data_IF_965880553136
#
_entry.id   IF_965880553136
#
_cell.length_a   1.000
_cell.length_b   1.000
_cell.length_c   1.000
_cell.angle_alpha   90.00
_cell.angle_beta   90.00
_cell.angle_gamma   90.00
#
_symmetry.space_group_name_H-M   'P 1'
#
loop_
_entity.id
_entity.type
_entity.pdbx_description
1 polymer ?
#
# COMPACT_ATOMS: atom_id res chain seq x y z
N UNK A 1 -35.96 0.32 9.17
CA UNK A 1 -35.41 0.81 7.77
C UNK A 1 -34.33 1.87 8.12
N UNK A 2 -33.54 2.02 8.79
CA UNK A 2 -33.10 3.26 8.86
C UNK A 2 -31.78 2.37 10.07
N UNK A 3 -30.86 1.73 9.94
CA UNK A 3 -29.77 1.28 10.59
C UNK A 3 -28.51 0.92 9.49
N UNK A 4 -29.10 0.30 7.97
CA UNK A 4 -27.93 0.49 7.16
C UNK A 4 -26.88 1.63 6.32
N UNK A 5 -27.60 2.51 6.84
CA UNK A 5 -26.49 3.93 5.85
C UNK A 5 -26.18 4.21 6.80
N UNK A 6 -25.45 4.12 7.98
CA UNK A 6 -24.72 4.93 8.99
C UNK A 6 -23.33 4.26 9.27
N UNK A 7 -23.02 2.82 8.76
CA UNK A 7 -21.82 2.19 8.65
C UNK A 7 -21.50 2.32 7.09
N UNK A 8 -21.66 3.16 6.58
CA UNK A 8 -20.74 3.83 5.53
C UNK A 8 -19.17 3.76 6.30
N UNK A 9 -19.03 2.56 6.49
CA UNK A 9 -17.07 2.53 7.00
C UNK A 9 -16.24 3.10 6.23
N UNK A 10 -16.06 4.62 6.11
CA UNK A 10 -15.42 5.56 5.60
C UNK A 10 -13.77 5.07 5.18
N UNK A 11 -14.02 4.08 4.23
CA UNK A 11 -13.08 3.91 2.93
C UNK A 11 -12.71 5.22 2.19
N UNK A 12 -11.14 5.24 2.07
CA UNK A 12 -10.77 5.92 2.00
C UNK A 12 -10.16 5.79 0.43
N UNK A 13 -9.93 4.49 -0.31
CA UNK A 13 -9.66 3.94 -1.70
C UNK A 13 -10.60 3.51 -2.48
N UNK A 14 -10.34 3.04 -3.19
CA UNK A 14 -11.50 2.74 -4.48
C UNK A 14 -12.68 1.96 -4.01
N UNK A 15 -13.79 2.57 -4.64
CA UNK A 15 -15.39 2.39 -4.58
C UNK A 15 -15.23 0.90 -5.83
N UNK A 16 -15.03 0.59 -6.93
CA UNK A 16 -14.86 -0.01 -7.89
C UNK A 16 -15.22 -1.45 -7.28
N UNK A 17 -14.39 -2.15 -6.43
CA UNK A 17 -14.66 -3.39 -5.99
C UNK A 17 -16.12 -3.53 -5.00
N UNK A 18 -17.07 -2.80 -4.55
CA UNK A 18 -18.36 -2.58 -4.04
C UNK A 18 -18.95 -3.70 -4.08
N UNK A 19 -19.39 -4.16 -5.69
CA UNK A 19 -20.35 -5.25 -5.98
C UNK A 19 -19.50 -6.37 -5.39
N UNK A 20 -18.08 -6.49 -5.36
CA UNK A 20 -17.51 -7.98 -5.23
C UNK A 20 -17.63 -8.20 -3.97
N UNK A 21 -17.20 -6.94 -2.83
CA UNK A 21 -17.07 -6.67 -1.22
C UNK A 21 -18.21 -7.27 -0.70
N UNK A 22 -19.65 -7.10 -1.02
CA UNK A 22 -20.84 -6.96 -0.83
C UNK A 22 -21.22 -8.48 -1.51
N UNK A 23 -20.46 -9.02 -2.10
CA UNK A 23 -20.86 -10.60 -2.85
C UNK A 23 -20.18 -11.83 -1.98
N UNK A 24 -18.79 -11.23 -1.26
CA UNK A 24 -18.07 -12.15 -0.67
C UNK A 24 -18.65 -12.08 1.16
N UNK A 25 -18.76 -10.65 1.46
CA UNK A 25 -19.29 -10.27 3.16
C UNK A 25 -17.61 -9.74 3.46
N UNK A 26 -16.84 -8.86 2.74
CA UNK A 26 -15.60 -8.86 2.78
C UNK A 26 -15.08 -7.13 3.41
N UNK A 27 -14.70 -7.01 3.81
CA UNK A 27 -14.22 -5.54 4.13
C UNK A 27 -13.82 -5.04 2.75
N UNK A 28 -14.12 -3.92 2.03
CA UNK A 28 -13.93 -3.42 0.69
C UNK A 28 -12.33 -2.92 1.16
N UNK A 29 -11.58 -2.82 1.95
CA UNK A 29 -10.18 -2.57 1.86
C UNK A 29 -9.76 -3.75 1.54
N UNK A 30 -9.96 -5.20 2.11
CA UNK A 30 -9.32 -6.33 2.01
C UNK A 30 -9.48 -6.44 0.70
N UNK A 31 -10.51 -6.32 0.24
CA UNK A 31 -10.75 -6.46 -1.15
C UNK A 31 -10.32 -5.97 -2.22
N UNK A 32 -10.00 -4.55 -1.93
CA UNK A 32 -8.70 -4.00 -3.07
C UNK A 32 -7.98 -4.40 -2.52
N UNK A 33 -6.99 -4.52 -1.44
CA UNK A 33 -5.72 -5.30 -1.31
C UNK A 33 -5.21 -6.47 -1.66
N UNK A 34 -6.53 -7.54 -1.72
CA UNK A 34 -6.11 -8.49 -2.40
C UNK A 34 -6.30 -8.28 -4.41
N UNK A 35 -7.05 -7.89 -4.41
CA UNK A 35 -7.43 -8.05 -6.12
C UNK A 35 -5.96 -6.86 -6.71
N UNK A 36 -5.37 -6.11 -5.70
CA UNK A 36 -4.85 -5.32 -6.22
C UNK A 36 -3.20 -6.16 -5.88
N UNK A 37 -3.11 -7.43 -5.01
CA UNK A 37 -1.88 -8.31 -5.44
C UNK A 37 -1.85 -9.38 -5.87
N UNK A 38 -2.65 -9.92 -7.03
CA UNK A 38 -3.04 -10.70 -7.45
C UNK A 38 -2.48 -10.00 -8.72
N UNK A 39 -3.17 -8.83 -9.58
CA UNK A 39 -2.88 -8.48 -10.28
C UNK A 39 -1.68 -7.55 -10.26
N UNK A 40 -0.94 -7.75 -8.78
CA UNK A 40 0.96 -7.25 -8.60
C UNK A 40 1.34 -8.37 -9.10
N UNK A 41 0.98 -9.31 -8.98
CA UNK A 41 2.15 -10.95 -9.37
C UNK A 41 1.56 -11.34 -10.64
N UNK A 42 0.61 -10.70 -11.56
CA UNK A 42 0.19 -11.13 -13.48
C UNK A 42 1.23 -9.74 -13.87
N UNK A 43 1.18 -8.68 -12.90
CA UNK A 43 2.19 -7.71 -14.06
C UNK A 43 4.06 -7.78 -13.31
N UNK A 44 4.40 -8.90 -12.18
CA UNK A 44 5.31 -9.44 -12.19
C UNK A 44 5.97 -10.51 -13.20
N UNK A 45 4.97 -11.39 -13.54
CA UNK A 45 5.21 -12.07 -14.54
C UNK A 45 5.25 -11.27 -16.15
N UNK A 46 4.30 -10.37 -16.00
CA UNK A 46 4.31 -9.42 -17.60
C UNK A 46 5.88 -9.02 -17.40
N UNK A 47 6.40 -8.47 -16.89
CA UNK A 47 7.60 -7.61 -16.38
C UNK A 47 8.77 -8.31 -16.38
N UNK A 48 8.65 -9.73 -16.48
CA UNK A 48 9.50 -10.91 -16.10
C UNK A 48 9.62 -11.11 -17.54
N UNK A 49 8.76 -11.71 -18.46
CA UNK A 49 8.97 -11.70 -20.20
C UNK A 49 8.97 -10.53 -20.89
N UNK A 50 8.39 -9.34 -20.61
CA UNK A 50 8.59 -8.77 -21.62
C UNK A 50 9.59 -7.44 -21.57
N UNK A 51 10.14 -6.82 -20.53
CA UNK A 51 10.83 -5.91 -19.94
C UNK A 51 12.69 -6.75 -19.52
N UNK A 52 12.98 -8.20 -20.61
CA UNK A 52 13.81 -8.64 -20.56
C UNK A 52 14.65 -7.64 -21.12
N UNK A 53 16.16 -7.50 -20.45
CA UNK A 53 17.07 -6.46 -19.90
C UNK A 53 18.03 -6.06 -21.37
N UNK A 54 17.48 -6.82 -22.87
CA UNK A 54 17.96 -6.69 -24.20
C UNK A 54 16.76 -5.52 -24.90
N UNK A 55 15.69 -5.39 -24.46
CA UNK A 55 14.89 -4.15 -25.33
C UNK A 55 14.92 -2.93 -24.51
N UNK A 56 15.09 -2.93 -23.61
CA UNK A 56 14.67 -1.84 -22.57
C UNK A 56 15.87 -1.51 -21.39
N UNK A 57 16.08 0.28 -21.39
CA UNK A 57 16.69 0.78 -20.50
C UNK A 57 16.63 0.75 -18.98
N UNK A 58 17.33 0.67 -18.25
CA UNK A 58 17.03 0.42 -16.95
C UNK A 58 16.01 1.41 -16.62
N UNK A 59 16.07 2.57 -16.68
CA UNK A 59 15.58 3.91 -16.63
C UNK A 59 13.92 3.56 -16.84
N UNK A 60 13.18 3.24 -17.79
CA UNK A 60 12.13 2.81 -18.49
C UNK A 60 11.84 1.81 -17.31
N UNK A 61 12.70 0.70 -16.98
CA UNK A 61 11.88 -0.37 -16.23
C UNK A 61 11.82 0.13 -14.53
N UNK A 62 12.63 0.83 -14.16
CA UNK A 62 12.33 1.62 -12.84
C UNK A 62 10.95 2.33 -13.01
N UNK A 63 10.88 3.36 -14.17
CA UNK A 63 9.88 3.95 -14.18
C UNK A 63 8.37 3.72 -14.44
N UNK A 64 8.31 2.54 -15.03
CA UNK A 64 7.25 2.05 -15.37
C UNK A 64 6.65 0.80 -13.63
N UNK A 65 7.51 -0.02 -13.38
CA UNK A 65 7.74 -0.88 -11.83
C UNK A 65 6.95 0.54 -10.76
N UNK A 66 7.63 1.55 -10.75
CA UNK A 66 7.24 2.86 -9.58
C UNK A 66 6.06 3.43 -10.36
N UNK A 67 5.54 3.46 -11.28
CA UNK A 67 4.47 4.09 -11.42
C UNK A 67 3.24 2.58 -11.41
N UNK A 68 3.18 1.55 -11.50
CA UNK A 68 2.34 0.51 -11.30
C UNK A 68 1.98 0.43 -10.04
N UNK A 69 3.45 0.45 -9.20
CA UNK A 69 3.01 0.51 -7.64
C UNK A 69 2.85 1.74 -6.70
N UNK A 70 2.75 2.60 -7.44
CA UNK A 70 2.18 3.74 -7.14
C UNK A 70 0.43 4.10 -7.67
N UNK A 71 0.46 3.28 -8.40
CA UNK A 71 -0.93 3.11 -9.05
C UNK A 71 -1.87 2.22 -8.01
N UNK A 72 -1.34 1.11 -7.72
CA UNK A 72 -1.67 0.36 -6.87
C UNK A 72 -1.74 0.56 -5.28
N UNK A 73 -0.83 1.11 -4.73
CA UNK A 73 -1.15 1.75 -3.62
C UNK A 73 -2.35 2.61 -3.07
N UNK A 74 -2.15 3.53 -4.36
CA UNK A 74 -3.71 4.84 -4.53
C UNK A 74 -4.82 3.99 -5.04
N UNK A 75 -4.52 3.12 -5.07
CA UNK A 75 -6.29 2.06 -5.55
C UNK A 75 -6.37 1.43 -4.64
N UNK A 76 -5.86 0.93 -3.06
CA UNK A 76 -5.90 0.02 -2.06
C UNK A 76 -6.12 1.33 -1.30
N UNK A 77 -5.44 1.94 -0.95
CA UNK A 77 -5.37 2.85 0.26
C UNK A 77 -6.01 4.12 -0.01
N UNK A 78 -5.91 4.73 -1.45
CA UNK A 78 -6.63 6.47 -1.34
C UNK A 78 -5.69 7.49 -1.08
N UNK A 79 -6.03 8.47 -0.13
CA UNK A 79 -5.17 9.21 0.31
C UNK A 79 -3.96 9.42 0.95
N UNK A 80 -4.31 7.68 2.31
CA UNK A 80 -3.76 7.11 2.76
C UNK A 80 -1.84 6.70 1.91
N UNK A 81 -1.92 6.61 0.72
CA UNK A 81 -1.10 6.43 0.29
C UNK A 81 0.25 7.45 0.30
N UNK A 82 -0.14 8.13 0.45
CA UNK A 82 1.08 9.63 0.71
C UNK A 82 1.65 9.45 2.01
N UNK A 83 1.08 8.77 3.02
CA UNK A 83 2.10 8.63 4.17
C UNK A 83 2.87 7.10 3.82
N UNK A 84 2.67 6.21 3.22
CA UNK A 84 3.30 5.09 3.10
C UNK A 84 4.18 5.62 1.88
N UNK A 85 3.84 6.54 1.00
CA UNK A 85 4.64 6.70 -0.16
C UNK A 85 5.83 7.66 0.45
N UNK A 86 5.78 8.40 1.12
CA UNK A 86 6.91 9.38 2.25
C UNK A 86 7.52 8.14 2.69
N UNK A 87 6.97 7.37 3.77
CA UNK A 87 7.65 6.47 3.86
C UNK A 87 8.68 5.55 3.33
N UNK A 88 8.52 4.84 2.62
CA UNK A 88 9.17 4.60 0.97
C UNK A 88 10.65 5.43 0.94
N UNK A 89 10.29 6.58 0.16
CA UNK A 89 11.13 7.51 -0.06
C UNK A 89 12.32 7.51 1.17
N UNK A 90 11.74 7.80 2.18
CA UNK A 90 13.15 8.07 3.63
C UNK A 90 13.19 6.73 3.78
N UNK A 91 13.32 5.83 3.83
CA UNK A 91 13.83 4.57 3.96
C UNK A 91 14.80 4.53 2.47
N UNK A 92 14.25 5.20 1.09
CA UNK A 92 15.64 4.93 0.30
C UNK A 92 16.31 6.36 0.47
N UNK A 93 15.79 7.37 0.65
CA UNK A 93 17.22 8.47 1.04
C UNK A 93 18.12 7.81 2.37
N UNK A 94 17.73 6.79 3.07
CA UNK A 94 18.75 6.42 4.10
C UNK A 94 19.67 5.23 3.51
N UNK A 95 18.82 4.48 2.24
CA UNK A 95 19.37 3.87 1.78
C UNK A 95 20.96 4.19 0.87
N UNK A 96 20.46 5.62 0.16
CA UNK A 96 21.57 6.29 -0.77
C UNK A 96 22.40 7.28 0.44
N UNK A 97 22.10 7.38 1.52
CA UNK A 97 22.68 8.52 2.54
C UNK A 97 24.00 7.42 3.44
N UNK A 98 23.33 6.39 3.96
CA UNK A 98 23.97 6.38 4.99
C UNK A 98 24.95 4.81 5.03
N UNK A 99 25.78 4.56 6.02
CA UNK A 99 27.19 4.36 5.64
C UNK A 99 26.94 2.56 5.54
N UNK A 100 27.49 1.65 4.38
CA UNK A 100 26.98 0.36 3.99
C UNK A 100 27.23 -0.49 5.77
N UNK A 101 27.77 -0.06 6.81
CA UNK A 101 28.29 -0.96 7.88
C UNK A 101 26.65 -0.67 8.93
N UNK A 102 26.05 -0.09 8.74
CA UNK A 102 24.63 0.65 9.93
C UNK A 102 23.70 0.88 8.76
N UNK A 103 23.25 1.00 7.54
CA UNK A 103 22.53 0.89 6.86
C UNK A 103 20.89 0.12 7.24
N UNK A 104 21.08 -1.18 7.02
CA UNK A 104 19.89 -1.93 7.71
C UNK A 104 19.87 -1.73 9.18
N UNK A 105 20.59 -1.24 9.84
CA UNK A 105 20.07 -0.54 11.58
C UNK A 105 19.00 0.57 11.11
N UNK A 106 19.46 1.09 10.41
CA UNK A 106 19.00 2.70 10.36
C UNK A 106 17.79 2.29 9.35
N UNK A 107 17.88 1.41 8.31
CA UNK A 107 16.34 1.76 7.45
C UNK A 107 15.50 0.37 9.02
N UNK A 108 15.75 -0.40 9.71
CA UNK A 108 15.22 -1.08 10.16
C UNK A 108 14.75 -0.34 11.40
N UNK A 109 15.37 0.70 12.05
CA UNK A 109 15.10 1.57 13.19
C UNK A 109 13.43 2.12 12.87
N UNK A 110 13.92 2.74 11.73
CA UNK A 110 12.33 3.82 10.69
C UNK A 110 11.86 3.13 10.14
N UNK A 111 11.63 1.54 9.94
CA UNK A 111 10.34 1.37 9.68
C UNK A 111 9.63 0.35 10.78
N UNK A 112 10.25 0.32 11.84
CA UNK A 112 9.62 -0.20 13.06
C UNK A 112 8.99 0.68 13.44
N UNK A 113 9.52 2.08 13.69
CA UNK A 113 9.10 3.18 14.40
C UNK A 113 7.64 3.62 13.80
N UNK A 114 7.93 3.45 12.29
CA UNK A 114 6.85 3.78 11.50
C UNK A 114 5.26 2.79 11.95
N UNK A 115 5.95 1.65 11.89
CA UNK A 115 5.21 0.70 12.15
C UNK A 115 4.02 0.72 13.24
N UNK A 116 5.34 0.76 14.76
CA UNK A 116 4.84 1.20 15.80
C UNK A 116 3.78 2.64 15.70
N UNK A 117 4.31 3.50 14.94
CA UNK A 117 3.11 5.03 14.99
C UNK A 117 2.08 4.32 14.76
N UNK A 118 2.27 3.70 13.32
CA UNK A 118 0.58 3.62 12.74
C UNK A 118 -0.23 2.70 13.55
N UNK A 119 0.24 1.21 14.26
CA UNK A 119 0.07 0.43 15.50
C UNK A 119 -0.69 1.45 16.39
N UNK A 120 0.00 1.90 17.19
CA UNK A 120 -0.45 3.22 18.11
C UNK A 120 -2.05 4.11 17.60
N UNK A 121 -1.68 4.38 16.50
CA UNK A 121 -2.84 5.36 15.76
C UNK A 121 -3.77 4.31 15.91
N UNK A 122 -3.75 3.35 15.36
CA UNK A 122 -5.01 2.19 14.68
C UNK A 122 -5.50 2.33 16.48
N UNK A 123 -4.92 1.80 17.46
CA UNK A 123 -4.79 1.08 18.70
C UNK A 123 -5.96 2.51 19.09
N UNK A 124 -5.64 3.86 19.18
CA UNK A 124 -6.24 5.05 19.53
C UNK A 124 -7.25 5.09 18.75
N UNK A 125 -7.16 5.21 17.48
CA UNK A 125 -8.29 5.31 16.00
C UNK A 125 -9.56 4.25 16.44
N UNK A 126 -9.52 3.14 16.81
CA UNK A 126 -10.52 2.34 17.58
C UNK A 126 -11.29 2.16 18.52
N UNK A 127 -10.44 3.38 19.49
CA UNK A 127 -11.21 3.88 20.74
C UNK A 127 -11.74 4.79 20.28
N UNK A 128 -12.00 5.42 19.16
CA UNK A 128 -12.60 7.20 18.44
C UNK A 128 -13.52 6.75 17.50
N UNK A 129 -13.08 5.87 16.98
CA UNK A 129 -14.40 5.46 15.88
C UNK A 129 -14.27 5.78 14.41
N UNK A 130 -13.36 6.66 14.09
CA UNK A 130 -12.75 7.23 13.12
C UNK A 130 -11.27 6.70 12.42
N UNK A 131 -12.33 6.22 11.17
CA UNK A 131 -11.65 5.03 10.22
C UNK A 131 -10.18 3.82 10.37
N UNK A 132 -11.23 2.84 10.38
CA UNK A 132 -10.54 1.28 10.12
C UNK A 132 -9.66 1.36 8.56
N UNK A 133 -8.43 1.55 8.90
CA UNK A 133 -7.15 1.03 7.71
C UNK A 133 -6.47 0.28 8.08
N UNK A 134 -6.79 -0.94 8.12
CA UNK A 134 -6.22 -2.54 8.47
C UNK A 134 -4.65 -2.37 7.23
N UNK A 135 -3.17 -1.73 7.63
CA UNK A 135 -2.01 -2.06 7.23
C UNK A 135 -1.74 -3.43 7.78
N UNK A 136 -2.71 -4.16 8.50
CA UNK A 136 -2.76 -5.66 8.60
C UNK A 136 -2.36 -6.83 7.22
N UNK A 137 -3.07 -6.84 6.43
CA UNK A 137 -2.61 -7.85 5.30
C UNK A 137 -3.47 -8.98 6.31
#
# INVERSE_FOLDING_TARGET
>A
MDELTTSSFKTTGSKWLLPVSDFFGFPLDQVNFLACQVFALGAAFWFRFYLSPHFSSPVVRHAVATLFGLSFVIFCFGWYAVHISILVVVCYRILVTADIHNIHRYTMIMAISYLAVCQVSRVFIYNYGILSTDFSG
#
